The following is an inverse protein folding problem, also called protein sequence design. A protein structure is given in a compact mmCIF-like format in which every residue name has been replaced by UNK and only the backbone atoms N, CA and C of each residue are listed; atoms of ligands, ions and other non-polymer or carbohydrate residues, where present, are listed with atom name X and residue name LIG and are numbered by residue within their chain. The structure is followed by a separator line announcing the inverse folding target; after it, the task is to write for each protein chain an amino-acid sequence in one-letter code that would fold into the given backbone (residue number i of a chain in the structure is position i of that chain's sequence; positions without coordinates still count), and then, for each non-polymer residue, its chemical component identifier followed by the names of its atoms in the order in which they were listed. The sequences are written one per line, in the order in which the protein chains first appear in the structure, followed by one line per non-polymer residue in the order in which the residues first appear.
data_IF_712946846750
#
_entry.id   IF_712946846750
#
_cell.length_a   1.000
_cell.length_b   1.000
_cell.length_c   1.000
_cell.angle_alpha   90.00
_cell.angle_beta   90.00
_cell.angle_gamma   90.00
#
_symmetry.space_group_name_H-M   'P 1'
#
loop_
_entity.id
_entity.type
_entity.pdbx_description
1 polymer ?
#
# COMPACT_ATOMS: atom_id res chain seq x y z
N UNK A 1 -57.94 21.29 -47.14
CA UNK A 1 -58.05 21.86 -45.75
C UNK A 1 -57.81 20.88 -44.54
N UNK A 2 -55.93 21.22 -44.41
CA UNK A 2 -55.48 21.54 -43.33
C UNK A 2 -55.99 21.35 -41.63
N UNK A 3 -55.35 20.39 -41.14
CA UNK A 3 -54.22 20.82 -40.11
C UNK A 3 -53.54 19.32 -40.03
N UNK A 4 -52.33 19.24 -39.81
CA UNK A 4 -51.23 18.38 -39.12
C UNK A 4 -51.17 19.20 -37.56
N UNK A 5 -50.96 18.26 -36.61
CA UNK A 5 -50.10 18.85 -35.36
C UNK A 5 -49.64 17.59 -34.68
N UNK A 6 -48.37 18.10 -34.25
CA UNK A 6 -47.32 17.43 -33.48
C UNK A 6 -47.85 16.84 -32.15
N UNK A 7 -47.02 15.39 -31.87
CA UNK A 7 -46.06 15.08 -31.17
C UNK A 7 -45.21 16.08 -30.67
N UNK A 8 -45.07 16.71 -29.22
CA UNK A 8 -43.84 16.82 -28.38
C UNK A 8 -44.68 16.90 -27.02
N UNK A 9 -44.50 15.92 -26.05
CA UNK A 9 -44.77 16.05 -24.68
C UNK A 9 -42.98 16.09 -24.19
N UNK A 10 -42.39 17.26 -24.23
CA UNK A 10 -41.04 17.47 -23.96
C UNK A 10 -40.75 17.55 -22.00
N UNK A 11 -40.28 16.58 -21.29
CA UNK A 11 -40.17 17.17 -19.90
C UNK A 11 -39.89 18.89 -20.10
N UNK A 12 -40.27 19.55 -18.49
CA UNK A 12 -40.79 20.68 -18.39
C UNK A 12 -39.04 20.90 -18.54
N UNK A 13 -38.65 22.30 -19.11
CA UNK A 13 -37.33 22.69 -18.93
C UNK A 13 -36.72 23.16 -17.30
N UNK A 14 -37.87 23.06 -16.28
CA UNK A 14 -37.39 23.00 -15.07
C UNK A 14 -36.93 21.73 -14.28
N UNK A 15 -37.37 20.90 -15.03
CA UNK A 15 -36.99 19.27 -14.39
C UNK A 15 -35.58 18.88 -14.89
N UNK A 16 -35.60 19.02 -16.43
CA UNK A 16 -34.02 18.58 -16.68
C UNK A 16 -33.10 19.83 -16.49
N UNK A 17 -33.31 20.82 -15.77
CA UNK A 17 -31.97 21.70 -14.83
C UNK A 17 -31.83 20.84 -13.27
N UNK A 18 -32.76 20.40 -12.96
CA UNK A 18 -32.69 19.62 -11.68
C UNK A 18 -32.08 18.47 -11.45
N UNK A 19 -32.60 17.87 -12.73
CA UNK A 19 -32.08 15.91 -13.24
C UNK A 19 -30.09 16.47 -13.36
N UNK A 20 -29.98 17.57 -13.81
CA UNK A 20 -28.46 18.00 -14.45
C UNK A 20 -27.85 18.63 -13.34
N UNK A 21 -28.24 19.36 -12.05
CA UNK A 21 -28.12 19.57 -10.69
C UNK A 21 -27.76 18.31 -10.41
N UNK A 22 -29.03 18.08 -9.46
CA UNK A 22 -28.16 16.21 -8.82
C UNK A 22 -27.51 15.64 -9.29
N UNK A 23 -27.24 15.00 -10.91
CA UNK A 23 -26.75 14.53 -10.90
C UNK A 23 -24.97 15.09 -11.12
N UNK A 24 -24.62 16.44 -11.71
CA UNK A 24 -23.23 17.35 -11.33
C UNK A 24 -23.16 17.37 -9.79
N UNK A 25 -23.92 17.23 -8.62
CA UNK A 25 -23.97 17.22 -7.33
C UNK A 25 -23.20 15.49 -7.50
N UNK A 26 -23.58 15.16 -7.58
CA UNK A 26 -23.44 13.18 -7.20
C UNK A 26 -22.06 12.75 -8.22
N UNK A 27 -22.46 13.01 -8.98
CA UNK A 27 -20.53 13.13 -10.16
C UNK A 27 -19.32 13.79 -9.01
N UNK A 28 -20.14 15.13 -8.69
CA UNK A 28 -18.99 15.77 -7.88
C UNK A 28 -18.75 15.30 -6.44
N UNK A 29 -19.63 14.49 -6.01
CA UNK A 29 -19.30 14.11 -5.01
C UNK A 29 -18.73 12.72 -4.94
N UNK A 30 -19.05 11.54 -5.86
CA UNK A 30 -18.17 10.52 -6.25
C UNK A 30 -16.53 10.97 -6.32
N UNK A 31 -16.28 11.80 -6.93
CA UNK A 31 -15.10 12.36 -7.78
C UNK A 31 -14.01 12.57 -6.54
N UNK A 32 -15.06 13.23 -5.69
CA UNK A 32 -14.19 14.37 -4.72
C UNK A 32 -13.92 12.73 -3.53
N UNK A 33 -15.10 11.98 -3.13
CA UNK A 33 -14.42 10.86 -2.19
C UNK A 33 -13.08 10.01 -3.01
N UNK A 34 -13.27 9.83 -4.03
CA UNK A 34 -12.32 9.18 -4.75
C UNK A 34 -11.06 9.61 -4.59
N UNK A 35 -11.08 10.98 -4.88
CA UNK A 35 -9.70 12.01 -4.94
C UNK A 35 -9.52 12.09 -3.38
N UNK A 36 -9.82 12.13 -2.17
CA UNK A 36 -9.72 12.04 -0.82
C UNK A 36 -8.60 10.54 -0.79
N UNK A 37 -9.99 9.39 -0.82
CA UNK A 37 -9.44 8.08 -0.72
C UNK A 37 -8.12 7.87 -1.31
N UNK A 38 -8.01 7.95 -2.32
CA UNK A 38 -6.72 8.02 -3.04
C UNK A 38 -5.45 8.70 -2.60
N UNK A 39 -6.02 10.28 -2.19
CA UNK A 39 -4.68 10.79 -1.37
C UNK A 39 -4.84 10.15 0.15
N UNK A 40 -5.35 9.60 0.77
CA UNK A 40 -5.56 8.79 1.76
C UNK A 40 -4.56 7.63 1.85
N UNK A 41 -4.51 7.25 1.02
CA UNK A 41 -3.78 5.52 0.64
C UNK A 41 -2.88 5.32 0.10
N UNK A 42 -2.74 6.37 -1.06
CA UNK A 42 -1.14 6.78 -1.74
C UNK A 42 -0.28 7.95 -0.96
N UNK A 43 -0.61 8.28 -0.66
CA UNK A 43 -0.19 10.11 0.04
C UNK A 43 -0.58 10.54 -1.69
N UNK A 44 0.17 12.27 -0.97
CA UNK A 44 -0.29 12.84 -2.24
C UNK A 44 1.70 12.95 -2.62
N UNK A 45 1.59 13.59 -4.23
CA UNK A 45 2.96 13.53 -4.22
C UNK A 45 3.80 14.51 -4.01
N UNK A 46 3.42 15.58 -3.88
CA UNK A 46 4.87 16.31 -2.43
C UNK A 46 4.84 15.63 -1.36
N UNK A 47 4.38 14.42 -0.73
CA UNK A 47 4.60 13.72 0.42
C UNK A 47 5.68 12.69 -0.26
N UNK A 48 6.14 12.68 -1.08
CA UNK A 48 7.54 11.74 -1.48
C UNK A 48 8.72 12.74 -1.26
N UNK A 49 9.61 11.78 -1.04
CA UNK A 49 10.81 12.24 -0.74
C UNK A 49 11.86 11.71 -1.94
N UNK A 50 13.21 12.55 -2.25
CA UNK A 50 14.51 11.70 -3.10
C UNK A 50 14.20 9.98 -2.66
N UNK A 51 14.46 9.52 -3.96
CA UNK A 51 15.16 8.54 -3.64
C UNK A 51 13.60 7.40 -3.24
N UNK A 52 12.15 8.50 -3.51
CA UNK A 52 10.90 7.07 -3.06
C UNK A 52 10.49 6.90 -4.32
N UNK A 53 9.74 5.41 -4.21
CA UNK A 53 9.10 4.75 -5.38
C UNK A 53 7.99 3.79 -5.47
N UNK A 54 6.92 4.22 -5.73
CA UNK A 54 6.05 3.45 -5.69
C UNK A 54 5.91 2.22 -6.39
N UNK A 55 5.60 0.89 -6.09
CA UNK A 55 5.42 -0.23 -6.72
C UNK A 55 3.71 -1.11 -6.20
N UNK A 56 3.51 -1.81 -7.11
CA UNK A 56 2.46 -2.68 -6.82
C UNK A 56 2.87 -4.26 -7.16
N UNK A 57 3.05 -5.40 -6.46
CA UNK A 57 3.23 -6.56 -6.44
C UNK A 57 2.16 -7.16 -7.05
N UNK A 58 2.39 -8.25 -7.79
CA UNK A 58 1.26 -9.05 -8.47
C UNK A 58 1.50 -10.17 -8.35
N UNK A 59 0.32 -11.37 -7.57
CA UNK A 59 0.51 -12.99 -7.82
C UNK A 59 -0.77 -13.04 -7.69
N UNK A 60 -1.01 -14.88 -7.87
CA UNK A 60 -2.08 -15.74 -7.79
C UNK A 60 -2.98 -15.24 -6.88
N UNK A 61 -2.05 -15.69 -5.47
CA UNK A 61 -2.83 -14.89 -4.06
C UNK A 61 -3.65 -13.44 -3.92
N UNK A 62 -2.86 -12.64 -4.62
CA UNK A 62 -3.52 -11.17 -4.89
C UNK A 62 -2.51 -9.98 -5.13
N UNK A 63 -2.59 -8.95 -4.65
CA UNK A 63 -1.60 -8.09 -5.42
C UNK A 63 -1.73 -6.95 -3.70
N UNK A 64 -0.43 -6.49 -3.68
CA UNK A 64 0.02 -5.81 -2.43
C UNK A 64 1.09 -4.47 -3.21
N UNK A 65 0.53 -3.04 -2.90
CA UNK A 65 1.44 -1.55 -2.78
C UNK A 65 2.18 -1.51 -1.38
N UNK A 66 3.27 -1.25 -2.14
CA UNK A 66 4.15 -1.00 -1.56
C UNK A 66 5.51 0.44 -1.85
N UNK A 67 6.04 1.19 -0.54
CA UNK A 67 6.90 2.27 -1.44
C UNK A 67 8.12 1.41 -0.86
N UNK A 68 9.18 2.07 -2.08
CA UNK A 68 10.70 1.47 -1.88
C UNK A 68 11.42 2.93 -1.24
N UNK A 69 12.34 3.05 -0.40
CA UNK A 69 13.16 4.46 -0.47
C UNK A 69 14.23 3.69 0.11
N UNK A 70 15.41 4.54 -1.71
CA UNK A 70 16.55 4.35 -1.99
C UNK A 70 17.50 5.13 -1.32
N UNK A 71 18.51 4.66 -0.76
CA UNK A 71 19.60 6.00 0.40
C UNK A 71 20.44 6.17 -1.03
N UNK A 72 20.72 7.46 -0.72
CA UNK A 72 21.78 8.02 -1.21
C UNK A 72 22.51 7.62 -2.30
N UNK A 73 23.61 5.88 -1.28
CA UNK A 73 24.47 5.08 -1.33
C UNK A 73 23.67 3.87 -2.41
N UNK A 74 22.60 4.17 -2.73
CA UNK A 74 22.15 2.99 -4.10
C UNK A 74 23.05 3.75 -5.32
N UNK A 75 23.81 2.52 -6.02
CA UNK A 75 24.39 2.85 -7.20
C UNK A 75 23.73 2.11 -8.28
N UNK A 76 23.07 0.99 -8.08
CA UNK A 76 22.39 -0.02 -8.89
C UNK A 76 23.30 -1.18 -8.80
N UNK A 77 24.76 -0.99 -8.39
CA UNK A 77 25.68 -1.37 -8.39
C UNK A 77 26.17 -2.90 -7.21
N UNK A 78 25.97 -2.23 -6.06
CA UNK A 78 26.49 -2.34 -4.94
C UNK A 78 25.16 -2.94 -4.62
N UNK A 79 25.36 -4.62 -3.84
CA UNK A 79 23.86 -4.98 -3.47
C UNK A 79 23.78 -4.36 -1.91
N UNK A 80 23.08 -3.64 -1.48
CA UNK A 80 22.43 -3.22 -0.18
C UNK A 80 21.89 -3.72 0.17
N UNK A 81 21.47 -3.98 1.67
CA UNK A 81 20.05 -4.89 2.89
C UNK A 81 19.20 -4.24 2.16
N UNK A 82 18.10 -5.23 2.50
CA UNK A 82 16.63 -4.60 2.38
C UNK A 82 16.14 -4.37 4.16
N UNK A 83 15.69 -3.73 4.32
CA UNK A 83 14.48 -3.49 5.52
C UNK A 83 13.32 -3.28 5.35
N UNK A 84 12.34 -4.08 5.38
CA UNK A 84 10.90 -3.67 5.32
C UNK A 84 9.88 -3.44 6.94
N UNK A 85 9.57 -2.24 6.94
CA UNK A 85 9.03 -1.71 7.95
C UNK A 85 6.82 -1.97 7.76
N UNK A 86 6.46 -2.95 8.57
CA UNK A 86 5.05 -3.85 8.65
C UNK A 86 4.14 -2.58 9.66
N UNK A 87 3.67 -2.16 9.34
CA UNK A 87 2.86 -0.81 9.80
C UNK A 87 1.41 -1.21 10.82
N UNK A 88 1.48 -0.70 12.15
CA UNK A 88 0.28 -1.06 12.99
C UNK A 88 -1.67 -0.74 12.69
N UNK A 89 -2.58 -0.88 12.50
CA UNK A 89 -3.65 -1.36 12.87
C UNK A 89 -4.17 0.54 12.30
N UNK A 90 -4.54 0.88 11.13
CA UNK A 90 -5.26 2.09 11.79
C UNK A 90 -4.16 3.23 10.68
N UNK A 91 -2.96 2.71 10.58
CA UNK A 91 -1.78 3.47 9.51
C UNK A 91 -1.52 2.57 7.85
N UNK A 92 -0.40 3.21 7.34
CA UNK A 92 0.19 2.55 5.99
C UNK A 92 1.26 2.63 6.07
N UNK A 93 2.01 1.73 4.80
CA UNK A 93 3.30 1.74 4.94
C UNK A 93 3.71 3.21 4.75
N UNK A 94 3.62 4.23 3.92
CA UNK A 94 3.51 5.66 3.20
C UNK A 94 1.84 6.04 2.99
N UNK A 95 2.60 7.33 3.07
CA UNK A 95 1.43 8.28 2.76
C UNK A 95 0.80 9.20 3.68
N UNK A 96 -0.21 8.64 4.64
CA UNK A 96 -1.34 9.31 5.77
C UNK A 96 -1.07 8.47 6.47
N UNK A 97 -0.50 8.91 7.90
CA UNK A 97 -0.35 7.74 9.13
C UNK A 97 0.33 6.93 9.12
N UNK A 98 1.53 7.22 8.50
CA UNK A 98 2.68 6.27 8.12
C UNK A 98 3.52 5.74 9.02
N UNK A 99 3.87 4.09 8.75
CA UNK A 99 5.10 3.24 9.39
C UNK A 99 6.86 4.21 9.12
N UNK A 100 6.63 4.68 7.85
CA UNK A 100 7.72 5.54 7.40
C UNK A 100 8.01 6.92 8.42
N UNK A 101 7.00 7.54 8.55
CA UNK A 101 7.22 8.88 9.58
C UNK A 101 7.75 8.34 11.02
N UNK A 102 6.87 7.33 11.51
CA UNK A 102 6.98 6.54 12.85
C UNK A 102 8.53 6.08 13.21
N UNK A 103 8.87 5.42 11.74
CA UNK A 103 10.35 4.17 12.34
C UNK A 103 11.31 4.80 11.80
N UNK A 104 11.16 6.29 11.40
CA UNK A 104 12.59 6.57 10.67
C UNK A 104 13.98 6.19 10.32
N UNK A 105 12.91 4.87 9.39
CA UNK A 105 14.16 3.81 8.78
C UNK A 105 14.73 4.36 7.36
N UNK A 106 14.44 5.66 7.15
CA UNK A 106 14.65 6.45 5.94
C UNK A 106 16.10 6.80 6.49
N UNK A 107 16.01 7.63 7.39
CA UNK A 107 16.90 8.45 8.19
C UNK A 107 18.37 7.42 8.41
N UNK A 108 18.02 6.25 8.78
CA UNK A 108 19.02 5.39 9.58
C UNK A 108 19.10 4.82 7.89
N UNK A 109 18.87 4.64 7.04
CA UNK A 109 19.04 3.80 5.91
C UNK A 109 20.08 4.62 5.15
N UNK A 110 19.57 5.86 4.89
CA UNK A 110 20.58 7.33 4.22
C UNK A 110 22.01 7.17 5.00
N UNK A 111 22.11 6.97 6.72
CA UNK A 111 23.36 7.17 7.22
C UNK A 111 23.74 5.31 7.01
N UNK A 112 23.51 4.63 7.20
CA UNK A 112 23.75 3.23 7.18
C UNK A 112 23.78 2.43 5.87
N UNK A 113 23.03 2.66 4.75
CA UNK A 113 23.20 2.34 3.38
C UNK A 113 22.43 1.37 3.43
N UNK A 114 20.81 1.23 3.16
CA UNK A 114 20.34 0.15 3.16
C UNK A 114 18.83 0.57 2.51
N UNK A 115 18.32 -0.66 2.09
CA UNK A 115 17.07 -0.24 0.91
C UNK A 115 15.36 -0.65 1.79
N UNK A 116 15.04 0.60 2.16
CA UNK A 116 13.60 0.66 2.91
C UNK A 116 12.30 0.23 2.39
N UNK A 117 11.44 -0.77 2.76
CA UNK A 117 10.43 -1.33 2.11
C UNK A 117 9.16 -0.89 2.78
N UNK A 118 8.15 -0.48 2.78
CA UNK A 118 6.98 -0.38 3.20
C UNK A 118 5.64 -0.79 2.34
N UNK A 119 5.26 -1.90 2.50
CA UNK A 119 3.89 -2.38 2.04
C UNK A 119 2.61 -1.80 2.87
N UNK A 120 2.02 -1.54 2.40
CA UNK A 120 0.36 -0.73 2.57
C UNK A 120 -0.93 -2.08 2.60
N UNK A 121 -1.15 -2.29 3.60
CA UNK A 121 -2.49 -3.34 3.74
C UNK A 121 -3.57 -2.86 2.77
N UNK A 122 -4.37 -3.59 2.35
CA UNK A 122 -5.93 -3.79 1.70
C UNK A 122 -6.76 -3.22 2.25
N UNK A 123 -7.32 -2.11 2.43
CA UNK A 123 -9.00 -1.97 2.98
C UNK A 123 -10.25 -2.45 2.85
N UNK A 124 -10.16 -3.27 1.72
CA UNK A 124 -10.68 -4.16 1.17
C UNK A 124 -10.41 -5.61 1.86
N UNK A 125 -9.31 -6.28 2.76
CA UNK A 125 -8.48 -7.35 3.48
C UNK A 125 -9.11 -6.88 4.81
N UNK A 126 -8.85 -5.64 5.56
CA UNK A 126 -9.27 -5.57 6.72
C UNK A 126 -10.33 -3.64 6.52
N UNK A 127 -11.11 -3.62 6.93
CA UNK A 127 -11.68 -2.19 6.79
C UNK A 127 -11.21 -1.36 7.21
N UNK A 128 -9.82 -1.45 8.45
CA UNK A 128 -9.31 -0.63 9.45
C UNK A 128 -7.79 -0.84 9.19
N UNK A 129 -7.35 -0.91 7.69
CA UNK A 129 -6.36 -1.48 7.56
C UNK A 129 -5.23 -1.90 8.55
N UNK A 130 -5.37 -3.18 8.87
CA UNK A 130 -4.91 -3.69 9.70
C UNK A 130 -4.51 -5.28 9.01
N UNK A 131 -2.91 -5.98 9.43
CA UNK A 131 -2.69 -7.44 9.30
C UNK A 131 -3.53 -8.36 10.17
N UNK A 132 -3.89 -9.33 9.29
CA UNK A 132 -4.77 -10.55 10.04
C UNK A 132 -3.95 -11.37 10.50
N UNK A 133 -3.35 -11.17 11.38
CA UNK A 133 -1.77 -12.19 12.05
C UNK A 133 -2.73 -13.11 13.10
N UNK A 134 -3.61 -12.69 13.71
CA UNK A 134 -4.72 -13.50 14.42
C UNK A 134 -5.22 -14.42 13.66
N UNK A 135 -5.22 -14.33 12.26
CA UNK A 135 -6.53 -15.22 11.22
C UNK A 135 -5.22 -16.52 10.91
N UNK A 136 -5.77 -17.63 11.39
CA UNK A 136 -5.02 -18.83 11.22
C UNK A 136 -4.78 -19.01 9.24
N UNK A 137 -5.69 -18.50 8.96
CA UNK A 137 -5.26 -18.54 7.12
C UNK A 137 -4.80 -17.54 6.68
N UNK A 138 -4.03 -16.85 7.42
CA UNK A 138 -2.69 -15.76 7.11
C UNK A 138 -1.23 -16.38 8.06
N UNK A 139 -1.66 -17.36 8.38
CA UNK A 139 -0.63 -18.17 9.07
C UNK A 139 0.64 -18.84 8.30
N UNK A 140 0.24 -19.50 6.93
CA UNK A 140 0.93 -20.55 6.26
C UNK A 140 1.44 -19.66 5.20
N UNK A 141 2.36 -20.49 4.65
CA UNK A 141 3.18 -20.04 3.32
C UNK A 141 2.56 -20.43 2.16
N UNK A 142 2.69 -19.42 1.39
CA UNK A 142 2.23 -19.71 -0.10
C UNK A 142 0.70 -19.52 -0.36
N UNK A 143 0.19 -18.57 0.86
CA UNK A 143 -0.78 -18.18 0.96
C UNK A 143 -1.19 -16.75 2.05
N UNK A 144 -2.44 -15.57 1.21
CA UNK A 144 -2.59 -15.01 2.06
C UNK A 144 -1.66 -13.89 2.07
N UNK A 145 -1.51 -13.11 3.30
CA UNK A 145 -0.32 -11.93 3.80
C UNK A 145 0.67 -12.36 4.02
N UNK A 146 1.14 -13.54 4.09
CA UNK A 146 2.77 -13.93 4.19
C UNK A 146 3.43 -14.14 2.64
N UNK A 147 2.51 -14.60 2.07
CA UNK A 147 2.99 -14.78 0.62
C UNK A 147 3.40 -13.41 -0.06
N UNK A 148 2.20 -12.80 -0.07
CA UNK A 148 2.44 -10.99 -0.31
C UNK A 148 3.63 -10.07 0.05
N UNK A 149 3.64 -10.40 1.26
CA UNK A 149 5.24 -9.39 1.78
C UNK A 149 6.33 -10.39 1.31
N UNK A 150 6.57 -11.39 1.26
CA UNK A 150 7.62 -12.43 0.75
C UNK A 150 7.95 -12.07 -0.74
N UNK A 151 6.87 -12.24 -1.50
CA UNK A 151 6.71 -11.69 -2.78
C UNK A 151 7.39 -10.25 -3.16
N UNK A 152 7.14 -9.57 -2.30
CA UNK A 152 7.14 -7.89 -2.20
C UNK A 152 8.56 -7.84 -1.78
N UNK A 153 9.37 -8.62 -1.12
CA UNK A 153 10.99 -9.35 -0.46
C UNK A 153 11.43 -9.23 -1.60
N UNK A 154 11.21 -10.34 -2.50
CA UNK A 154 11.67 -10.86 -3.22
C UNK A 154 12.05 -9.84 -4.81
N UNK A 155 10.80 -9.09 -5.03
CA UNK A 155 10.43 -8.38 -5.69
C UNK A 155 11.34 -7.15 -5.76
N UNK A 156 11.87 -6.84 -5.02
CA UNK A 156 12.84 -5.44 -3.96
C UNK A 156 14.09 -6.29 -4.16
N UNK A 157 14.40 -7.52 -4.33
CA UNK A 157 15.51 -7.88 -4.50
C UNK A 157 16.21 -8.06 -5.67
N UNK A 158 14.72 -8.39 -6.60
CA UNK A 158 15.21 -9.06 -8.14
C UNK A 158 15.28 -7.62 -8.61
N UNK A 159 14.60 -6.56 -8.64
CA UNK A 159 14.35 -5.23 -9.06
C UNK A 159 15.54 -4.09 -8.80
N UNK A 160 16.08 -4.26 -7.52
CA UNK A 160 16.81 -3.23 -7.13
C UNK A 160 18.49 -4.26 -6.85
N UNK A 161 18.77 -5.32 -7.31
CA UNK A 161 19.69 -5.82 -7.14
C UNK A 161 20.06 -6.07 -5.68
N UNK A 162 19.13 -5.90 -4.54
CA UNK A 162 19.65 -6.10 -3.00
C UNK A 162 20.13 -7.21 -3.14
N UNK A 163 21.03 -7.17 -1.61
CA UNK A 163 21.50 -8.43 -1.31
C UNK A 163 20.24 -9.51 -0.73
N UNK A 164 20.22 -10.64 -1.40
CA UNK A 164 19.14 -11.60 -0.83
C UNK A 164 19.67 -12.19 0.25
N UNK A 165 20.74 -11.94 0.86
CA UNK A 165 20.74 -12.75 2.13
C UNK A 165 20.84 -11.60 3.13
N UNK A 166 20.53 -10.70 2.78
CA UNK A 166 20.22 -9.03 4.27
C UNK A 166 19.05 -8.75 4.06
N UNK A 167 17.97 -9.63 3.71
CA UNK A 167 16.20 -9.05 3.82
C UNK A 167 15.80 -9.15 5.63
N UNK A 168 15.57 -8.21 5.94
CA UNK A 168 15.10 -7.92 7.33
C UNK A 168 13.75 -7.14 7.48
N UNK A 169 13.19 -7.84 8.63
CA UNK A 169 11.87 -6.94 8.37
C UNK A 169 11.29 -6.62 10.09
N UNK A 170 10.93 -5.25 10.00
CA UNK A 170 10.61 -5.41 11.51
C UNK A 170 8.92 -4.97 11.06
N UNK A 171 7.87 -5.17 12.48
CA UNK A 171 6.97 -4.73 12.69
C UNK A 171 6.31 -4.58 13.79
N UNK A 172 5.00 -3.71 14.17
CA UNK A 172 4.33 -3.01 15.11
C UNK A 172 2.87 -3.69 15.65
N UNK A 173 2.88 -4.36 16.89
CA UNK A 173 1.13 -4.85 17.38
C UNK A 173 0.96 -5.86 16.06
N UNK A 174 0.09 -5.89 15.01
CA UNK A 174 -0.46 -6.84 14.30
C UNK A 174 0.43 -6.76 13.02
N UNK A 175 1.01 -5.84 12.88
CA UNK A 175 2.57 -5.99 11.90
C UNK A 175 3.65 -6.83 12.67
N UNK A 176 3.76 -6.57 14.02
CA UNK A 176 4.62 -7.41 14.55
C UNK A 176 3.87 -8.92 14.73
N UNK A 177 2.71 -9.47 14.95
CA UNK A 177 2.48 -10.64 14.47
C UNK A 177 2.67 -11.37 13.01
N UNK A 178 2.17 -9.83 11.94
CA UNK A 178 3.13 -10.24 10.73
C UNK A 178 4.31 -10.82 10.26
N UNK A 179 5.34 -10.09 11.50
CA UNK A 179 6.83 -10.09 11.10
C UNK A 179 7.35 -11.69 11.38
N UNK A 180 6.69 -12.09 12.82
CA UNK A 180 6.75 -13.22 13.61
C UNK A 180 6.28 -14.54 12.06
N UNK A 181 4.58 -14.08 11.81
CA UNK A 181 4.27 -15.21 10.76
C UNK A 181 5.89 -15.34 9.71
N UNK A 182 5.74 -14.44 9.39
CA UNK A 182 7.08 -14.10 7.99
C UNK A 182 8.45 -14.89 8.76
N UNK A 183 9.00 -14.86 9.77
CA UNK A 183 9.72 -15.31 10.76
C UNK A 183 9.50 -17.02 10.35
N UNK A 184 8.68 -17.55 10.82
CA UNK A 184 8.00 -19.04 10.62
C UNK A 184 7.68 -19.38 9.32
N UNK A 185 7.19 -18.35 8.42
CA UNK A 185 6.83 -19.38 7.13
C UNK A 185 7.91 -18.79 6.11
N UNK A 186 8.61 -18.02 6.56
CA UNK A 186 9.35 -17.37 5.58
C UNK A 186 10.84 -17.42 5.86
N UNK A 187 11.61 -18.23 6.35
CA UNK A 187 12.78 -18.18 7.04
C UNK A 187 13.96 -18.49 5.72
N UNK A 188 13.86 -18.92 4.58
CA UNK A 188 14.37 -18.62 3.49
C UNK A 188 14.76 -17.37 2.94
N UNK A 189 13.72 -16.46 3.52
CA UNK A 189 13.23 -14.73 2.81
C UNK A 189 13.92 -13.78 3.64
N UNK A 190 13.67 -14.09 5.13
CA UNK A 190 14.03 -12.94 6.21
C UNK A 190 15.09 -13.57 6.59
N UNK A 191 16.49 -12.78 7.18
CA UNK A 191 17.13 -12.97 7.83
C UNK A 191 17.04 -12.95 8.87
N UNK A 192 16.27 -11.42 9.33
CA UNK A 192 16.16 -10.98 10.50
C UNK A 192 14.93 -11.15 10.54
N UNK A 193 13.95 -10.88 12.05
CA UNK A 193 12.79 -10.36 12.04
C UNK A 193 12.96 -9.57 13.90
N UNK A 194 11.97 -8.57 13.45
CA UNK A 194 11.80 -7.63 14.50
C UNK A 194 10.31 -7.75 15.20
N UNK A 195 10.01 -8.36 16.24
CA UNK A 195 8.97 -7.67 16.95
C UNK A 195 8.42 -6.77 17.92
N UNK A 196 7.73 -5.90 17.47
CA UNK A 196 7.74 -4.65 18.66
C UNK A 196 6.10 -4.70 18.90
N UNK A 197 6.22 -5.27 20.28
CA UNK A 197 4.54 -4.89 20.57
C UNK A 197 3.69 -5.88 20.40
N UNK A 198 3.80 -7.22 19.95
CA UNK A 198 3.13 -7.85 19.27
C UNK A 198 3.47 -9.57 19.60
N UNK A 199 2.72 -10.11 18.95
CA UNK A 199 2.71 -11.86 18.45
C UNK A 199 1.74 -13.05 18.33
#
# INVERSE_FOLDING_TARGET
MIKSDRLRSGLPFKQWRSLWTTSSILVTVIATVGIVTAAFQFGLPWWMQEGDHNHLYKSDVGSLRYQVHLPPQFDGTTQLPVMMGIHCCGMTGYGWNLMKSTAQFNCLGDSEGFIVVYPTQRMFRNMINCWNSTDPREQHRYSGEPALLAGVARQVVDEYNADPAQVHVAGSSPGAGAAVILAATYPDVFATVTSVAGG
#
